data_IF_757554873690
#
_entry.id   IF_757554873690
#
_cell.length_a   1.000
_cell.length_b   1.000
_cell.length_c   1.000
_cell.angle_alpha   90.00
_cell.angle_beta   90.00
_cell.angle_gamma   90.00
#
_symmetry.space_group_name_H-M   'P 1'
#
loop_
_entity.id
_entity.type
_entity.pdbx_description
1 polymer ?
#
# COMPACT_ATOMS: atom_id res chain seq x y z
N UNK A 1 -29.67 1.15 -17.33
CA UNK A 1 -28.48 1.97 -17.74
C UNK A 1 -27.10 1.97 -16.41
N UNK A 2 -26.16 1.55 -17.03
CA UNK A 2 -25.14 1.16 -16.34
C UNK A 2 -24.28 2.33 -16.34
N UNK A 3 -24.45 3.16 -15.36
CA UNK A 3 -23.32 4.11 -14.79
C UNK A 3 -22.11 4.51 -15.09
N UNK A 4 -22.16 5.41 -16.55
CA UNK A 4 -20.21 5.37 -17.28
C UNK A 4 -19.27 5.27 -16.09
N UNK A 5 -19.89 6.19 -15.04
CA UNK A 5 -18.52 5.59 -13.35
C UNK A 5 -18.56 4.14 -13.12
N UNK A 6 -19.56 3.18 -12.75
CA UNK A 6 -19.34 1.71 -13.07
C UNK A 6 -18.71 1.12 -13.90
N UNK A 7 -19.07 1.30 -15.11
CA UNK A 7 -18.39 0.93 -16.30
C UNK A 7 -16.74 1.13 -16.11
N UNK A 8 -16.46 2.40 -15.90
CA UNK A 8 -14.90 2.69 -15.39
C UNK A 8 -14.65 1.96 -14.48
N UNK A 9 -15.01 1.79 -13.25
CA UNK A 9 -14.57 1.19 -12.40
C UNK A 9 -14.30 -0.23 -12.32
N UNK A 10 -15.41 -1.16 -13.21
CA UNK A 10 -15.52 -2.37 -13.65
C UNK A 10 -13.73 -2.68 -14.53
N UNK A 11 -13.84 -1.51 -15.62
CA UNK A 11 -12.41 -1.36 -16.29
C UNK A 11 -11.52 -1.15 -15.67
N UNK A 12 -11.14 -0.55 -14.52
CA UNK A 12 -9.87 -0.56 -13.92
C UNK A 12 -10.15 -1.38 -13.16
N UNK A 13 -10.94 -2.37 -12.37
CA UNK A 13 -10.44 -3.37 -11.67
C UNK A 13 -10.11 -4.33 -12.72
N UNK A 14 -10.76 -4.98 -13.37
CA UNK A 14 -10.20 -5.91 -14.55
C UNK A 14 -8.53 -5.50 -15.26
N UNK A 15 -8.71 -4.28 -15.34
CA UNK A 15 -7.05 -3.97 -15.67
C UNK A 15 -5.87 -4.21 -14.52
N UNK A 16 -6.66 -3.79 -13.34
CA UNK A 16 -5.71 -3.89 -11.91
C UNK A 16 -6.17 -5.09 -11.38
N UNK A 17 -6.07 -6.33 -12.08
CA UNK A 17 -6.58 -7.48 -11.01
C UNK A 17 -5.62 -7.59 -9.97
N UNK A 18 -4.51 -8.50 -10.62
CA UNK A 18 -3.14 -8.23 -9.69
C UNK A 18 -2.68 -7.61 -9.13
N UNK A 19 -2.63 -6.03 -9.26
CA UNK A 19 -2.18 -4.82 -8.36
C UNK A 19 -3.07 -5.07 -6.93
N UNK A 20 -4.62 -5.08 -7.66
CA UNK A 20 -5.68 -4.91 -6.17
C UNK A 20 -5.72 -6.25 -5.48
N UNK A 21 -5.01 -7.37 -5.62
CA UNK A 21 -5.05 -8.99 -4.81
C UNK A 21 -4.58 -8.45 -3.22
N UNK A 22 -4.36 -7.26 -2.70
CA UNK A 22 -4.01 -6.98 -1.68
C UNK A 22 -3.21 -8.12 -0.48
N UNK A 23 -4.28 -8.62 -0.30
CA UNK A 23 -4.56 -9.84 0.82
C UNK A 23 -3.01 -10.64 0.31
N UNK A 24 -2.41 -10.90 -0.58
CA UNK A 24 -2.15 -11.89 -1.23
C UNK A 24 0.01 -11.03 -0.85
N UNK A 25 -0.50 -10.04 -1.07
CA UNK A 25 1.02 -8.94 -0.96
C UNK A 25 1.06 -8.88 0.92
N UNK A 26 -0.13 -8.67 1.75
CA UNK A 26 -0.33 -8.50 3.56
C UNK A 26 1.07 -9.69 3.62
N UNK A 27 1.15 -10.62 3.48
CA UNK A 27 2.04 -11.45 4.50
C UNK A 27 3.62 -11.20 4.51
N UNK A 28 3.83 -10.95 2.95
CA UNK A 28 5.27 -10.65 2.88
C UNK A 28 5.36 -8.80 3.72
N UNK A 29 4.54 -7.87 3.56
CA UNK A 29 4.75 -6.45 4.13
C UNK A 29 4.91 -6.51 5.47
N UNK A 30 3.93 -7.90 5.92
CA UNK A 30 4.26 -8.13 7.79
C UNK A 30 5.52 -9.11 7.73
N UNK A 31 5.94 -9.61 6.88
CA UNK A 31 7.36 -10.18 7.01
C UNK A 31 8.44 -9.01 7.07
N UNK A 32 8.40 -7.86 6.32
CA UNK A 32 8.97 -6.92 6.59
C UNK A 32 9.28 -6.23 7.61
N UNK A 33 7.87 -5.69 8.34
CA UNK A 33 7.89 -4.98 9.13
C UNK A 33 8.46 -5.51 10.76
N UNK A 34 8.18 -7.09 10.53
CA UNK A 34 8.74 -7.74 11.51
C UNK A 34 10.38 -7.91 11.36
N UNK A 35 10.70 -7.84 10.47
CA UNK A 35 12.00 -7.80 9.62
C UNK A 35 13.08 -6.51 10.61
N UNK A 36 12.29 -5.76 9.92
CA UNK A 36 12.76 -4.27 10.20
C UNK A 36 12.65 -4.04 12.18
N UNK A 37 11.40 -4.54 12.69
CA UNK A 37 11.58 -4.37 14.03
C UNK A 37 12.47 -5.05 14.60
N UNK A 38 12.81 -6.62 14.12
CA UNK A 38 14.08 -7.01 14.80
C UNK A 38 14.93 -6.50 14.58
N UNK A 39 15.67 -5.59 13.56
CA UNK A 39 16.89 -4.73 13.14
C UNK A 39 17.18 -3.44 14.11
N UNK A 40 15.77 -3.02 14.31
CA UNK A 40 15.51 -2.04 15.23
C UNK A 40 15.97 -2.41 17.26
N UNK A 41 16.11 -4.03 17.38
CA UNK A 41 16.20 -4.79 18.32
C UNK A 41 15.03 -4.22 19.63
N UNK A 42 13.72 -3.94 18.68
CA UNK A 42 12.64 -3.66 19.26
C UNK A 42 12.36 -5.70 19.55
N UNK A 43 12.41 -6.26 18.65
CA UNK A 43 11.91 -8.12 18.78
C UNK A 43 13.25 -8.90 18.77
N UNK A 44 12.80 -10.34 19.15
CA UNK A 44 14.58 -11.13 19.27
C UNK A 44 14.09 -12.10 18.08
N UNK A 45 15.27 -12.22 17.27
CA UNK A 45 15.39 -12.08 15.71
C UNK A 45 14.56 -13.55 15.07
N UNK A 46 14.44 -14.77 16.31
CA UNK A 46 13.81 -15.91 16.63
C UNK A 46 12.47 -15.49 16.26
N UNK A 47 11.33 -14.52 16.42
CA UNK A 47 10.27 -13.93 16.09
C UNK A 47 10.01 -13.78 14.64
N UNK A 48 11.18 -13.45 13.92
CA UNK A 48 11.10 -13.13 12.42
C UNK A 48 10.88 -14.78 12.27
N UNK A 49 12.46 -15.45 12.16
CA UNK A 49 12.42 -17.32 11.48
C UNK A 49 10.74 -17.88 11.75
N UNK A 50 10.28 -17.49 13.06
CA UNK A 50 9.20 -18.23 13.29
C UNK A 50 7.99 -17.74 12.69
N UNK A 51 8.30 -16.91 11.89
CA UNK A 51 7.07 -16.15 11.13
C UNK A 51 6.84 -16.46 9.97
N UNK A 52 8.20 -17.08 9.18
CA UNK A 52 7.94 -17.38 8.06
C UNK A 52 7.13 -18.62 6.98
N UNK A 53 7.09 -19.61 7.93
CA UNK A 53 5.60 -20.73 7.93
C UNK A 53 4.34 -19.90 7.97
N UNK A 54 3.89 -19.18 8.83
CA UNK A 54 2.13 -18.80 8.87
C UNK A 54 2.33 -17.99 7.58
N UNK A 55 3.31 -16.90 7.20
CA UNK A 55 3.09 -15.94 6.67
C UNK A 55 3.01 -16.41 5.26
N UNK A 56 4.11 -17.70 4.67
CA UNK A 56 4.06 -18.36 3.77
C UNK A 56 2.79 -18.87 3.56
N UNK A 57 2.13 -20.04 4.50
CA UNK A 57 1.18 -20.24 4.42
C UNK A 57 -0.29 -19.15 4.18
N UNK A 58 -0.36 -18.20 4.68
CA UNK A 58 -1.11 -17.00 4.62
C UNK A 58 -1.05 -16.61 3.37
N UNK A 59 0.08 -16.62 2.48
CA UNK A 59 0.44 -16.15 1.17
C UNK A 59 -0.10 -16.96 0.39
N UNK A 60 -0.13 -17.92 0.26
CA UNK A 60 -0.73 -19.07 -0.38
C UNK A 60 -1.71 -19.19 -0.51
N UNK A 61 -2.67 -19.23 1.11
CA UNK A 61 -4.38 -19.26 0.94
C UNK A 61 -4.66 -18.15 0.14
N UNK A 62 -4.28 -16.49 0.18
CA UNK A 62 -5.01 -15.60 -0.41
C UNK A 62 -4.83 -15.84 -1.73
N UNK A 63 -3.67 -16.30 -2.31
CA UNK A 63 -3.87 -16.61 -3.71
C UNK A 63 -4.35 -18.17 -4.01
N UNK A 64 -4.78 -18.87 -3.35
CA UNK A 64 -5.75 -19.91 -3.74
C UNK A 64 -7.02 -19.49 -3.80
N UNK A 65 -7.48 -18.86 -2.52
CA UNK A 65 -8.92 -17.69 -2.44
C UNK A 65 -9.15 -17.14 -3.52
N UNK A 66 -7.90 -16.10 -3.96
CA UNK A 66 -8.18 -15.35 -5.52
C UNK A 66 -8.46 -15.72 -6.84
N UNK A 67 -7.66 -17.15 -7.06
CA UNK A 67 -7.61 -17.95 -7.77
C UNK A 67 -9.33 -18.54 -7.84
N UNK A 68 -10.07 -19.07 -6.84
CA UNK A 68 -10.69 -19.85 -6.52
C UNK A 68 -12.12 -18.60 -7.11
N UNK A 69 -12.26 -17.75 -6.40
CA UNK A 69 -13.39 -16.91 -5.83
C UNK A 69 -13.33 -15.74 -7.24
N UNK A 70 -12.88 -15.64 -8.07
CA UNK A 70 -12.29 -14.42 -9.12
C UNK A 70 -11.71 -15.31 -10.39
N UNK A 71 -11.59 -16.55 -10.12
CA UNK A 71 -10.56 -17.11 -11.59
C UNK A 71 -9.54 -16.62 -11.66
N UNK A 72 -8.86 -16.60 -13.09
CA UNK A 72 -7.67 -16.29 -13.78
C UNK A 72 -8.60 -14.92 -14.30
N UNK A 73 -8.34 -13.84 -14.06
CA UNK A 73 -8.63 -12.57 -14.70
C UNK A 73 -7.22 -12.57 -15.53
N UNK A 74 -7.24 -12.84 -16.95
CA UNK A 74 -5.72 -12.54 -17.63
C UNK A 74 -5.80 -11.00 -17.52
N UNK A 75 -4.54 -10.33 -17.12
CA UNK A 75 -3.75 -8.98 -17.65
C UNK A 75 -4.24 -8.60 -18.71
N UNK A 76 -4.84 -7.48 -19.10
CA UNK A 76 -4.70 -6.95 -20.55
C UNK A 76 -2.54 -6.87 -20.28
N UNK A 77 -2.47 -7.52 -21.57
CA UNK A 77 -1.40 -6.46 -21.75
C UNK A 77 -1.00 -5.59 -21.84
N UNK A 78 -0.72 -4.69 -20.96
CA UNK A 78 -0.84 -3.40 -21.21
C UNK A 78 1.10 -2.72 -20.97
N UNK A 79 1.31 -2.90 -22.12
CA UNK A 79 3.18 -2.30 -21.80
C UNK A 79 2.78 -0.72 -21.11
N UNK A 80 4.05 -0.21 -20.72
CA UNK A 80 4.69 0.89 -19.98
C UNK A 80 4.09 1.17 -18.90
N UNK A 81 2.98 0.97 -18.81
CA UNK A 81 2.19 1.60 -17.00
C UNK A 81 2.32 1.13 -16.03
N UNK A 82 3.44 -0.06 -16.16
CA UNK A 82 3.83 -0.29 -14.85
C UNK A 82 4.92 0.31 -13.67
N UNK A 83 5.90 1.41 -15.04
CA UNK A 83 6.41 2.11 -14.46
C UNK A 83 6.16 3.42 -13.14
N UNK A 84 4.15 3.29 -13.60
CA UNK A 84 4.22 4.72 -12.93
C UNK A 84 3.87 4.67 -11.35
N UNK A 85 3.91 2.96 -10.87
CA UNK A 85 4.11 2.54 -9.75
C UNK A 85 5.22 3.16 -8.49
N UNK A 86 6.19 2.67 -9.37
CA UNK A 86 7.85 2.90 -9.10
C UNK A 86 8.27 3.99 -8.73
N UNK A 87 7.48 5.02 -9.29
CA UNK A 87 8.05 6.48 -8.82
C UNK A 87 7.89 6.99 -7.73
N UNK A 88 7.06 7.09 -6.77
CA UNK A 88 6.66 6.90 -5.60
C UNK A 88 7.88 6.42 -4.36
N UNK A 89 8.13 5.21 -4.67
CA UNK A 89 9.68 4.37 -4.37
C UNK A 89 10.46 5.13 -5.05
N UNK A 90 11.16 5.45 -5.94
CA UNK A 90 11.97 5.84 -6.72
C UNK A 90 12.39 7.20 -5.91
N UNK A 91 11.26 8.77 -6.71
CA UNK A 91 11.49 9.67 -5.69
C UNK A 91 11.55 9.93 -4.04
N UNK A 92 11.25 8.75 -3.24
CA UNK A 92 11.30 8.45 -2.07
C UNK A 92 12.70 8.06 -1.86
N UNK A 93 13.19 7.29 -2.32
CA UNK A 93 14.71 6.43 -2.29
C UNK A 93 15.59 8.05 -2.87
N UNK A 94 15.45 8.87 -3.79
CA UNK A 94 16.32 9.80 -4.25
C UNK A 94 16.37 10.87 -3.20
N UNK A 95 15.14 11.15 -2.62
CA UNK A 95 15.13 12.34 -1.65
C UNK A 95 15.94 11.99 -0.41
N UNK A 96 15.32 10.38 0.19
CA UNK A 96 16.08 10.19 1.26
C UNK A 96 17.92 10.03 1.58
N UNK A 97 18.41 9.36 0.17
CA UNK A 97 19.85 9.90 -0.47
C UNK A 97 20.09 10.91 -0.82
N UNK A 98 19.24 12.21 -0.75
CA UNK A 98 19.71 13.39 -0.93
C UNK A 98 19.79 14.19 0.28
N UNK A 99 19.12 14.10 1.37
CA UNK A 99 19.34 14.18 2.86
C UNK A 99 19.92 13.79 3.15
N UNK A 100 20.74 12.11 3.05
CA UNK A 100 21.85 11.83 3.83
C UNK A 100 23.40 12.67 2.83
N UNK A 101 23.04 12.55 1.86
CA UNK A 101 24.15 13.09 1.39
C UNK A 101 24.40 14.59 1.71
N UNK A 102 23.66 15.36 1.64
CA UNK A 102 23.45 16.75 2.18
C UNK A 102 23.87 17.45 3.48
N UNK A 103 24.03 16.08 4.62
CA UNK A 103 23.91 16.13 5.53
C UNK A 103 23.02 16.38 6.93
N UNK A 104 21.89 17.07 6.02
CA UNK A 104 21.42 17.84 6.54
C UNK A 104 20.00 17.30 7.67
N UNK A 105 19.69 18.30 9.19
CA UNK A 105 19.28 17.54 10.07
C UNK A 105 17.87 18.38 10.22
N UNK A 106 16.68 18.13 9.74
CA UNK A 106 15.73 19.21 9.35
C UNK A 106 14.55 18.60 10.43
N UNK A 107 13.99 19.12 11.35
CA UNK A 107 13.10 18.96 12.23
C UNK A 107 12.08 18.46 11.74
N UNK A 108 11.63 18.24 10.40
CA UNK A 108 10.77 18.00 9.85
C UNK A 108 11.08 16.61 8.94
N UNK A 109 10.05 15.62 8.61
CA UNK A 109 10.17 14.70 7.86
C UNK A 109 10.60 15.10 6.29
N UNK A 110 11.37 14.94 5.85
CA UNK A 110 11.07 15.30 4.39
C UNK A 110 11.00 14.01 3.54
N UNK A 111 11.47 12.79 4.08
CA UNK A 111 11.60 11.44 3.70
C UNK A 111 9.44 10.95 3.52
N UNK A 112 9.04 12.04 4.58
CA UNK A 112 7.46 11.96 5.27
C UNK A 112 6.73 12.27 4.12
N UNK A 113 6.64 13.79 4.01
CA UNK A 113 6.89 14.58 3.14
C UNK A 113 6.55 14.35 1.58
N UNK A 114 7.73 13.66 1.19
CA UNK A 114 7.72 12.47 -0.37
C UNK A 114 6.62 11.61 -0.73
N UNK A 115 6.60 10.77 0.38
CA UNK A 115 5.49 9.67 0.54
C UNK A 115 4.21 10.24 0.27
N UNK A 116 4.25 11.06 1.52
CA UNK A 116 2.46 11.69 1.28
C UNK A 116 2.25 12.44 0.23
N UNK A 117 3.06 13.15 -0.37
CA UNK A 117 2.94 13.82 -1.25
C UNK A 117 2.28 13.22 -2.68
N UNK A 118 3.20 11.73 -2.42
CA UNK A 118 2.99 10.52 -3.79
C UNK A 118 1.87 9.90 -3.37
N UNK A 119 1.58 9.72 -2.55
CA UNK A 119 0.05 9.14 -1.77
C UNK A 119 -1.08 10.11 -2.19
N UNK A 120 -1.11 11.36 -2.25
CA UNK A 120 -1.69 12.51 -2.24
C UNK A 120 -2.09 12.57 -3.59
N UNK A 121 -0.75 12.56 -4.42
CA UNK A 121 -1.25 12.51 -5.90
C UNK A 121 -1.66 11.23 -6.79
N UNK A 122 -1.25 9.80 -5.91
CA UNK A 122 -2.51 9.09 -6.34
C UNK A 122 -3.79 9.11 -6.23
N UNK A 123 -4.23 9.38 -5.12
CA UNK A 123 -5.28 9.96 -4.89
C UNK A 123 -5.83 10.62 -5.88
N UNK A 124 -5.16 11.39 -6.25
CA UNK A 124 -6.63 12.31 -7.63
C UNK A 124 -5.97 11.50 -9.10
N UNK A 125 -5.18 10.44 -9.13
CA UNK A 125 -4.61 9.59 -10.44
C UNK A 125 -5.55 8.41 -10.49
N UNK A 126 -5.71 7.82 -8.66
CA UNK A 126 -6.06 6.07 -9.03
C UNK A 126 -7.60 6.69 -7.95
N UNK A 127 -8.40 7.12 -8.82
CA UNK A 127 -10.00 7.52 -8.29
C UNK A 127 -10.92 6.20 -7.41
N UNK A 128 -10.45 5.22 -7.88
CA UNK A 128 -10.97 3.67 -6.77
C UNK A 128 -10.15 3.52 -5.19
N UNK A 129 -9.36 4.11 -5.58
CA UNK A 129 -8.13 3.98 -4.14
C UNK A 129 -8.15 5.15 -3.64
N UNK A 130 -8.55 6.20 -4.04
CA UNK A 130 -8.57 7.65 -3.16
C UNK A 130 -8.94 7.89 -1.74
N UNK A 131 -9.91 7.29 -1.27
CA UNK A 131 -9.85 7.03 0.11
C UNK A 131 -9.28 5.94 0.93
N UNK A 132 -8.34 5.08 0.56
CA UNK A 132 -6.93 4.38 1.32
C UNK A 132 -6.29 5.56 0.73
N UNK A 133 -5.77 6.28 -0.31
CA UNK A 133 -4.65 6.78 -0.12
C UNK A 133 -5.00 8.53 0.23
N UNK A 134 -5.84 8.54 0.65
CA UNK A 134 -6.17 9.61 1.90
C UNK A 134 -6.04 9.60 3.35
N UNK A 135 -6.27 8.57 3.35
CA UNK A 135 -6.54 8.05 4.96
C UNK A 135 -4.92 7.66 5.36
N UNK A 136 -3.68 7.00 4.22
CA UNK A 136 -2.77 7.27 4.76
C UNK A 136 -2.13 8.57 4.45
N UNK A 137 -2.00 9.07 3.10
CA UNK A 137 -1.28 10.63 3.19
C UNK A 137 -1.36 11.66 3.90
N UNK A 138 -2.90 12.04 4.46
CA UNK A 138 -2.72 12.92 5.49
C UNK A 138 -2.12 12.90 6.36
N UNK A 139 -3.01 11.72 7.32
CA UNK A 139 -2.40 11.74 8.80
C UNK A 139 -0.62 11.49 8.38
N UNK A 140 0.20 10.99 7.64
CA UNK A 140 1.47 10.76 7.06
C UNK A 140 1.93 12.51 7.43
N UNK A 141 1.29 13.13 6.16
CA UNK A 141 2.36 14.41 6.21
C UNK A 141 1.45 15.08 7.26
N UNK A 142 0.74 15.06 7.80
CA UNK A 142 0.81 16.18 9.20
C UNK A 142 1.68 15.62 10.48
N UNK A 143 1.94 14.52 10.56
CA UNK A 143 3.09 13.83 11.52
C UNK A 143 4.32 14.34 10.87
N UNK A 144 4.62 14.55 9.49
CA UNK A 144 5.83 14.70 8.76
C UNK A 144 6.28 15.76 8.58
N UNK A 145 5.58 16.73 9.23
CA UNK A 145 5.35 18.36 9.16
C UNK A 145 5.32 18.80 10.74
N UNK A 146 4.92 17.89 11.79
CA UNK A 146 5.46 18.38 13.01
C UNK A 146 6.98 18.51 13.21
N UNK A 147 7.76 19.24 13.58
CA UNK A 147 8.94 19.86 14.17
C UNK A 147 9.38 18.56 15.76
N UNK A 148 8.99 17.38 15.32
CA UNK A 148 9.43 16.40 16.67
C UNK A 148 10.79 16.24 16.98
N UNK A 149 11.74 16.27 16.16
CA UNK A 149 13.32 16.20 16.18
C UNK A 149 13.53 17.03 17.30
N UNK A 150 12.86 17.95 17.65
CA UNK A 150 13.88 19.20 18.20
C UNK A 150 15.10 20.48 17.81
N UNK A 151 15.70 21.19 18.69
CA UNK A 151 16.09 22.23 17.87
C UNK A 151 17.61 21.75 17.23
N UNK A 152 18.07 20.55 16.99
CA UNK A 152 18.96 20.23 16.46
C UNK A 152 19.27 18.58 16.22
N UNK A 153 17.78 17.88 16.58
CA UNK A 153 17.65 16.20 15.87
C UNK A 153 17.15 16.30 15.03
N UNK A 154 17.27 15.20 14.08
CA UNK A 154 16.58 14.63 13.22
C UNK A 154 15.16 14.59 13.70
N UNK A 155 14.57 14.46 12.96
CA UNK A 155 12.62 14.31 13.05
C UNK A 155 12.82 12.63 13.55
N UNK A 156 12.18 11.97 14.33
CA UNK A 156 12.04 10.70 14.46
C UNK A 156 11.71 9.62 13.38
N UNK A 157 10.88 10.08 12.43
CA UNK A 157 10.58 9.79 11.15
C UNK A 157 11.39 9.64 10.23
N UNK A 158 12.54 10.06 10.19
CA UNK A 158 13.62 9.56 9.72
C UNK A 158 14.56 8.84 9.82
N UNK A 159 14.50 8.04 10.95
CA UNK A 159 15.07 6.78 11.56
C UNK A 159 14.28 5.56 10.00
N UNK A 160 15.61 4.91 9.48
CA UNK A 160 14.92 4.54 8.61
C UNK A 160 13.77 3.20 9.27
N UNK A 161 13.81 2.70 10.09
CA UNK A 161 12.98 1.53 10.50
C UNK A 161 11.70 2.21 10.56
N UNK A 162 11.58 3.41 11.39
CA UNK A 162 10.19 4.10 11.85
C UNK A 162 9.68 4.03 9.86
N UNK A 163 10.50 4.66 9.09
CA UNK A 163 10.21 4.82 7.85
C UNK A 163 9.14 3.44 7.19
N UNK A 164 10.24 2.96 7.03
CA UNK A 164 9.75 1.16 6.55
C UNK A 164 8.21 1.10 7.07
N UNK A 165 8.60 0.99 8.50
CA UNK A 165 7.87 0.56 9.44
C UNK A 165 6.38 0.98 8.67
N UNK A 166 6.03 2.19 8.46
CA UNK A 166 5.11 3.22 8.13
C UNK A 166 4.41 2.97 6.57
N UNK A 167 5.53 2.66 5.79
CA UNK A 167 5.49 2.33 4.59
C UNK A 167 4.53 1.22 4.26
N UNK A 168 5.48 -0.01 5.18
CA UNK A 168 4.77 -1.60 5.42
C UNK A 168 2.95 -1.28 6.20
N UNK A 169 2.75 -0.12 7.04
CA UNK A 169 1.60 -0.21 7.23
C UNK A 169 0.24 0.73 6.16
N UNK A 170 1.39 1.67 5.96
CA UNK A 170 0.21 2.06 4.39
C UNK A 170 0.14 1.26 3.37
N UNK A 171 0.92 0.54 2.92
CA UNK A 171 0.97 -0.42 1.81
C UNK A 171 0.08 -1.37 2.35
N UNK A 172 -0.25 -1.89 3.58
CA UNK A 172 -1.49 -2.39 4.26
C UNK A 172 -2.42 -2.32 4.23
N UNK A 173 -2.99 -0.82 4.38
CA UNK A 173 -4.07 -0.08 4.43
C UNK A 173 -4.78 -0.25 2.87
N UNK A 174 -3.80 -0.01 1.98
CA UNK A 174 -3.75 0.30 0.42
C UNK A 174 -4.51 -1.51 -0.06
N UNK A 175 -3.47 -2.64 0.19
CA UNK A 175 -3.67 -3.77 0.24
C UNK A 175 -5.29 -4.27 0.90
N UNK A 176 -5.57 -4.06 1.64
CA UNK A 176 -6.65 -4.84 2.52
C UNK A 176 -7.99 -3.55 1.63
N UNK A 177 -7.65 -2.47 1.33
CA UNK A 177 -8.92 -1.91 0.66
C UNK A 177 -8.93 -1.93 -1.05
N UNK A 178 -8.10 -2.35 -1.43
CA UNK A 178 -7.74 -2.98 -2.86
C UNK A 178 -8.59 -4.50 -2.79
N UNK A 179 -8.29 -5.32 -2.15
CA UNK A 179 -9.43 -6.54 -1.87
C UNK A 179 -10.62 -6.11 -1.68
N UNK A 180 -10.98 -5.35 -0.80
CA UNK A 180 -12.06 -4.53 -0.50
C UNK A 180 -13.29 -3.89 -1.90
N UNK A 181 -12.34 -3.37 -2.47
CA UNK A 181 -12.78 -3.24 -3.65
C UNK A 181 -12.89 -3.84 -4.89
N UNK A 182 -12.31 -5.24 -4.94
CA UNK A 182 -12.60 -6.16 -5.53
C UNK A 182 -13.64 -7.20 -5.27
N UNK A 183 -14.20 -7.09 -3.54
CA UNK A 183 -14.74 -8.25 -3.30
C UNK A 183 -16.35 -7.09 -3.66
N UNK A 184 -15.97 -5.99 -3.34
CA UNK A 184 -17.50 -5.32 -4.02
C UNK A 184 -17.87 -5.14 -5.24
N UNK A 185 -16.92 -5.15 -6.35
CA UNK A 185 -16.94 -5.07 -7.59
C UNK A 185 -17.40 -6.24 -7.98
N UNK A 186 -16.70 -7.31 -8.20
CA UNK A 186 -16.84 -8.85 -8.42
C UNK A 186 -17.35 -9.34 -7.68
N UNK A 187 -18.49 -9.23 -6.34
CA UNK A 187 -19.49 -10.34 -6.29
C UNK A 187 -20.59 -10.08 -7.14
N UNK A 188 -21.11 -11.45 -7.54
CA UNK A 188 -22.34 -11.56 -8.32
C UNK A 188 -23.24 -10.83 -7.13
N UNK A 189 -24.19 -9.79 -7.96
CA UNK A 189 -25.26 -9.28 -6.97
C UNK A 189 -26.45 -10.57 -6.90
N UNK A 190 -27.13 -10.56 -5.78
CA UNK A 190 -27.83 -11.82 -5.50
C UNK A 190 -28.75 -11.39 -6.65
N UNK A 191 -29.24 -12.34 -7.41
CA UNK A 191 -30.25 -12.05 -8.25
C UNK A 191 -31.43 -11.46 -7.30
N UNK A 192 -31.87 -10.74 -8.16
CA UNK A 192 -33.13 -9.46 -8.00
C UNK A 192 -34.46 -10.67 -7.95
N UNK A 193 -34.72 -11.32 -6.99
CA UNK A 193 -35.82 -12.31 -6.93
C UNK A 193 -37.33 -11.23 -7.52
N UNK A 194 -37.72 -11.74 -8.83
CA UNK A 194 -38.72 -11.41 -9.81
C UNK A 194 -39.76 -11.49 -8.84
N UNK A 195 -39.97 -10.47 -7.89
CA UNK A 195 -41.50 -9.98 -7.37
C UNK A 195 -42.08 -9.32 -8.12
N UNK A 196 -42.94 -10.40 -9.01
CA UNK A 196 -43.92 -9.96 -9.97
C UNK A 196 -44.11 -11.33 -10.51
N UNK A 197 -44.76 -12.15 -10.90
CA UNK A 197 -46.13 -11.54 -10.18
C UNK A 197 -46.79 -13.03 -10.76
#
# INVERSE_FOLDING_TARGET
MTDHAELARIRFVTTHFEYLQGLAALPVLAWIALAMAWASDWIGGWLVLAAIPPLAAAAVAAIVHYRRAYGQVRPPRTGTRDAVFLWPVLATVVAAAAVDIAGLTWPVSVEGIVLSGAALAGAVLVRPLTPALLLVGVPWLVVSLIPLGGSAGPHPLSTTEVWILAFCAGSAVLQVWGHLLLRRTLRPRPARRASGT
#
